data_IF_093058060842
#
_entry.id   IF_093058060842
#
_cell.length_a   1.000
_cell.length_b   1.000
_cell.length_c   1.000
_cell.angle_alpha   90.00
_cell.angle_beta   90.00
_cell.angle_gamma   90.00
#
_symmetry.space_group_name_H-M   'P 1'
#
loop_
_entity.id
_entity.type
_entity.pdbx_description
1 polymer ?
#
# COMPACT_ATOMS: atom_id res chain seq x y z
N UNK A 1 22.90 -9.09 -12.01
CA UNK A 1 22.42 -8.96 -10.74
C UNK A 1 21.60 -7.77 -10.41
N UNK A 2 20.54 -8.29 -10.17
CA UNK A 2 18.97 -7.21 -9.93
C UNK A 2 19.02 -6.49 -8.93
N UNK A 3 19.68 -5.31 -9.08
CA UNK A 3 19.98 -3.73 -8.59
C UNK A 3 18.76 -4.03 -6.96
N UNK A 4 19.02 -4.72 -5.50
CA UNK A 4 18.22 -4.00 -4.46
C UNK A 4 17.48 -2.97 -4.53
N UNK A 5 16.20 -2.39 -5.05
CA UNK A 5 15.34 -1.42 -5.37
C UNK A 5 15.45 -0.61 -3.59
N UNK A 6 16.30 0.16 -4.27
CA UNK A 6 16.14 1.22 -2.65
C UNK A 6 14.80 1.39 -1.71
N UNK A 7 14.66 0.99 -0.63
CA UNK A 7 13.53 0.76 -0.08
C UNK A 7 13.42 2.91 0.80
N UNK A 8 12.33 3.64 0.16
CA UNK A 8 12.59 5.01 0.51
C UNK A 8 11.80 4.81 1.92
N UNK A 9 12.18 6.03 2.71
CA UNK A 9 11.27 6.32 4.08
C UNK A 9 9.83 6.13 4.00
N UNK A 10 9.23 7.41 2.61
CA UNK A 10 7.69 6.88 2.18
C UNK A 10 6.98 5.18 2.29
N UNK A 11 8.45 3.96 1.90
CA UNK A 11 7.84 2.94 1.59
C UNK A 11 7.46 2.11 2.62
N UNK A 12 9.11 2.60 3.85
CA UNK A 12 9.04 1.77 5.02
C UNK A 12 8.16 2.73 6.24
N UNK A 13 7.16 3.62 6.13
CA UNK A 13 6.09 4.51 6.52
C UNK A 13 4.91 3.12 6.62
N UNK A 14 4.63 2.87 5.08
CA UNK A 14 3.36 2.40 4.56
C UNK A 14 3.79 1.02 4.87
N UNK A 15 5.17 0.41 4.90
CA UNK A 15 5.27 -1.13 5.35
C UNK A 15 4.80 -1.26 6.81
N UNK A 16 5.55 -0.46 7.52
CA UNK A 16 5.33 -0.30 9.01
C UNK A 16 3.94 0.16 9.60
N UNK A 17 2.84 0.91 8.92
CA UNK A 17 1.32 1.33 9.10
C UNK A 17 0.87 -0.10 8.80
N UNK A 18 0.81 -0.74 7.40
CA UNK A 18 -0.01 -1.84 7.18
C UNK A 18 0.05 -2.83 8.16
N UNK A 19 1.53 -3.22 8.29
CA UNK A 19 2.11 -4.62 9.20
C UNK A 19 1.14 -3.80 10.79
N UNK A 20 1.45 -2.79 11.49
CA UNK A 20 0.61 -2.19 12.77
C UNK A 20 -0.85 -2.70 12.75
N UNK A 21 -1.61 -2.19 11.46
CA UNK A 21 -2.67 -2.57 11.00
C UNK A 21 -3.06 -3.75 10.95
N UNK A 22 -2.19 -5.03 10.84
CA UNK A 22 -2.15 -6.32 11.06
C UNK A 22 -2.45 -6.87 9.67
N UNK A 23 -2.67 -5.71 8.43
CA UNK A 23 -2.31 -6.54 7.12
C UNK A 23 -1.63 -7.81 6.60
N UNK A 24 -2.03 -8.60 5.90
CA UNK A 24 -1.54 -9.60 5.56
C UNK A 24 0.20 -9.54 4.99
N UNK A 25 1.19 -9.83 5.00
CA UNK A 25 2.47 -9.67 4.96
C UNK A 25 2.68 -9.53 3.35
N UNK A 26 1.99 -11.08 2.38
CA UNK A 26 1.83 -11.03 1.29
C UNK A 26 1.40 -10.04 -0.01
N UNK A 27 0.38 -9.22 0.91
CA UNK A 27 -0.41 -7.72 0.63
C UNK A 27 0.76 -6.90 0.24
N UNK A 28 1.47 -6.52 1.40
CA UNK A 28 2.56 -5.38 2.45
C UNK A 28 2.95 -6.26 0.63
N UNK A 29 3.64 -7.08 0.71
CA UNK A 29 5.18 -7.33 -0.57
C UNK A 29 4.66 -7.18 -1.93
N UNK A 30 2.98 -7.59 -1.61
CA UNK A 30 2.51 -7.46 -3.49
C UNK A 30 2.55 -5.51 -3.46
N UNK A 31 1.82 -4.77 -2.56
CA UNK A 31 1.63 -3.35 -2.55
C UNK A 31 3.37 -2.83 -2.83
N UNK A 32 4.56 -3.29 -1.97
CA UNK A 32 5.26 -2.40 -2.07
C UNK A 32 5.98 -2.65 -3.75
N UNK A 33 5.83 -3.90 -4.11
CA UNK A 33 6.63 -3.68 -5.52
C UNK A 33 5.70 -3.36 -6.70
N UNK A 34 4.08 -3.19 -6.59
CA UNK A 34 3.25 -2.35 -7.46
C UNK A 34 3.64 -1.10 -7.58
N UNK A 35 4.04 -0.30 -6.30
CA UNK A 35 4.51 1.48 -6.40
C UNK A 35 5.73 1.28 -7.03
N UNK A 36 5.65 2.16 -7.62
CA UNK A 36 6.96 2.38 -8.36
C UNK A 36 7.72 3.81 -7.99
N UNK A 37 6.67 4.55 -7.59
CA UNK A 37 7.52 6.12 -7.36
C UNK A 37 7.14 6.75 -5.31
N UNK A 38 7.77 7.65 -4.85
CA UNK A 38 7.45 7.95 -3.73
C UNK A 38 6.01 8.92 -3.56
N UNK A 39 5.76 9.74 -4.78
CA UNK A 39 4.15 10.16 -4.98
C UNK A 39 2.57 9.02 -4.96
N UNK A 40 3.22 7.85 -5.64
CA UNK A 40 2.39 7.15 -5.36
C UNK A 40 2.43 6.22 -3.93
N UNK A 41 3.24 5.85 -3.33
CA UNK A 41 3.12 5.80 -1.99
C UNK A 41 2.53 6.63 -1.26
N UNK A 42 3.07 7.59 -1.24
CA UNK A 42 2.36 8.73 0.17
C UNK A 42 1.20 8.69 -0.48
N UNK A 43 0.28 8.79 -2.10
CA UNK A 43 -1.34 8.61 -2.01
C UNK A 43 -1.85 7.70 -1.61
N UNK A 44 -1.21 6.26 -1.35
CA UNK A 44 -1.59 5.27 -0.63
C UNK A 44 -1.78 4.90 0.48
N UNK A 45 -0.34 5.49 1.34
CA UNK A 45 -0.91 6.12 2.94
C UNK A 45 -2.15 7.09 2.91
N UNK A 46 -1.75 8.24 2.38
CA UNK A 46 -3.38 9.52 2.58
C UNK A 46 -4.66 8.19 2.34
N UNK A 47 -5.16 7.65 1.23
CA UNK A 47 -5.84 6.47 1.62
C UNK A 47 -6.10 5.46 2.32
N UNK A 48 -4.79 4.86 3.15
CA UNK A 48 -4.90 4.03 4.05
C UNK A 48 -5.53 4.84 5.48
N UNK A 49 -5.50 5.87 5.28
CA UNK A 49 -5.72 7.12 6.58
C UNK A 49 -7.24 7.04 6.57
N UNK A 50 -7.61 7.35 5.39
CA UNK A 50 -8.99 7.69 5.38
C UNK A 50 -9.93 6.15 5.09
N UNK A 51 -9.53 5.35 5.52
CA UNK A 51 -10.19 3.75 5.98
C UNK A 51 -10.42 3.83 7.37
N UNK A 52 -11.85 3.59 7.75
CA UNK A 52 -11.68 3.40 9.41
C UNK A 52 -11.18 2.64 10.08
N UNK A 53 -11.05 3.53 11.59
CA UNK A 53 -9.86 1.88 12.38
C UNK A 53 -10.95 0.87 12.14
N UNK A 54 -11.87 1.02 12.40
CA UNK A 54 -13.14 -0.02 12.90
C UNK A 54 -12.83 -0.82 11.70
N UNK A 55 -12.97 -0.40 10.47
CA UNK A 55 -12.70 -1.80 9.36
C UNK A 55 -11.08 -2.57 9.63
N UNK A 56 -10.00 -2.04 9.84
CA UNK A 56 -8.65 -2.63 9.92
C UNK A 56 -9.32 -3.99 11.36
N UNK A 57 -9.40 -3.08 12.54
CA UNK A 57 -9.93 -3.96 13.77
C UNK A 57 -10.89 -4.67 13.91
N UNK A 58 -12.42 -4.79 12.73
CA UNK A 58 -13.27 -5.95 12.74
C UNK A 58 -13.77 -6.47 11.96
N UNK A 59 -13.09 -6.33 10.35
CA UNK A 59 -13.34 -6.41 9.23
C UNK A 59 -11.89 -6.36 8.24
N UNK A 60 -10.85 -6.92 8.61
CA UNK A 60 -9.50 -6.63 8.09
C UNK A 60 -9.60 -6.73 6.29
N UNK A 61 -10.28 -8.17 6.13
CA UNK A 61 -10.15 -8.74 5.09
C UNK A 61 -10.84 -7.41 3.84
N UNK A 62 -11.85 -6.55 4.12
CA UNK A 62 -11.94 -5.69 3.56
C UNK A 62 -11.49 -4.59 3.43
N UNK A 63 -10.54 -4.16 4.43
CA UNK A 63 -9.53 -2.93 4.51
C UNK A 63 -8.10 -3.58 3.56
N UNK A 64 -8.04 -4.46 3.65
CA UNK A 64 -7.19 -5.16 2.36
C UNK A 64 -7.55 -5.23 1.19
N UNK A 65 -8.43 -5.72 0.77
CA UNK A 65 -9.47 -5.09 -0.38
C UNK A 65 -9.51 -3.75 -1.13
N UNK A 66 -9.94 -2.80 0.01
CA UNK A 66 -9.43 -1.26 -0.03
C UNK A 66 -8.06 -1.21 -0.65
N UNK A 67 -7.31 -1.46 0.15
CA UNK A 67 -5.54 -1.12 -0.13
C UNK A 67 -5.72 -1.85 -1.30
N UNK A 68 -5.75 -2.99 -2.05
CA UNK A 68 -5.50 -3.59 -3.05
C UNK A 68 -6.38 -2.72 -4.28
N UNK A 69 -7.80 -2.56 -4.27
CA UNK A 69 -8.43 -1.77 -5.27
C UNK A 69 -7.70 -0.28 -5.65
N UNK A 70 -6.73 0.17 -4.49
CA UNK A 70 -6.09 2.10 -4.26
C UNK A 70 -5.20 1.55 -5.51
N UNK A 71 -4.53 0.20 -4.68
CA UNK A 71 -2.96 0.10 -5.52
C UNK A 71 -3.29 0.38 -7.29
N UNK A 72 -4.49 -0.52 -7.77
CA UNK A 72 -5.01 -1.40 -8.83
C UNK A 72 -5.66 0.56 -9.35
N UNK A 73 -5.71 0.73 -9.00
CA UNK A 73 -6.43 2.32 -9.55
C UNK A 73 -4.96 3.55 -10.04
N UNK A 74 -3.98 3.41 -8.67
CA UNK A 74 -3.15 3.90 -8.95
C UNK A 74 -1.78 3.73 -9.79
N UNK A 75 -1.80 1.87 -10.34
CA UNK A 75 -1.04 1.09 -11.34
C UNK A 75 -1.33 1.91 -12.64
N UNK A 76 -3.03 1.59 -12.74
CA UNK A 76 -3.65 1.98 -13.75
C UNK A 76 -4.09 3.22 -14.76
N UNK A 77 -3.75 4.36 -13.70
CA UNK A 77 -3.52 6.02 -14.03
C UNK A 77 -2.15 5.97 -14.28
N UNK A 78 -0.86 5.35 -14.03
CA UNK A 78 0.29 5.48 -14.29
C UNK A 78 0.45 4.98 -16.25
N UNK A 79 -0.50 3.49 -16.32
CA UNK A 79 -0.32 2.90 -17.76
C UNK A 79 -1.21 3.80 -18.85
N UNK A 80 -1.96 4.56 -18.11
CA UNK A 80 -2.63 5.50 -19.35
C UNK A 80 -2.07 6.92 -19.37
N UNK A 81 -0.98 7.11 -18.96
CA UNK A 81 -0.29 8.79 -19.11
C UNK A 81 0.90 8.60 -19.53
#
# INVERSE_FOLDING_TARGET
MEGSRKITEPMKDLIKGLDFCGVDTNIIVGVANALKTDEEVVELIQFAYEIPKEVYLNNISEAEEQIMAKVLQITQRRDTQ
#
